data_IF_778124729548
#
_entry.id   IF_778124729548
#
_cell.length_a   1.000
_cell.length_b   1.000
_cell.length_c   1.000
_cell.angle_alpha   90.00
_cell.angle_beta   90.00
_cell.angle_gamma   90.00
#
_symmetry.space_group_name_H-M   'P 1'
#
loop_
_entity.id
_entity.type
_entity.pdbx_description
1 polymer ?
#
# COMPACT_ATOMS: atom_id res chain seq x y z
N UNK A 1 15.13 -3.56 24.68
CA UNK A 1 15.04 -3.52 23.14
C UNK A 1 14.49 -2.40 22.67
N UNK A 2 14.52 -1.90 21.86
CA UNK A 2 14.38 -0.23 21.17
C UNK A 2 12.66 -0.60 20.90
N UNK A 3 12.27 -0.04 21.03
CA UNK A 3 10.37 -0.41 20.40
C UNK A 3 10.63 1.36 19.50
N UNK A 4 10.53 1.38 18.01
CA UNK A 4 10.46 2.74 17.35
C UNK A 4 8.93 2.52 16.87
N UNK A 5 8.17 4.04 17.06
CA UNK A 5 6.93 4.90 16.61
C UNK A 5 7.28 5.51 15.56
N UNK A 6 6.56 4.47 13.99
CA UNK A 6 6.00 4.71 12.82
C UNK A 6 5.37 5.67 12.55
N UNK A 7 5.07 6.87 12.35
CA UNK A 7 4.26 7.42 11.63
C UNK A 7 4.15 7.47 10.26
N UNK A 8 2.72 7.60 9.75
CA UNK A 8 2.36 7.33 8.14
C UNK A 8 1.44 8.88 8.02
N UNK A 9 2.31 8.66 6.79
CA UNK A 9 1.55 10.00 5.91
C UNK A 9 0.69 9.65 4.51
N UNK A 10 0.13 10.66 4.08
CA UNK A 10 -0.56 10.33 2.71
C UNK A 10 0.47 10.38 1.43
N UNK A 11 0.84 9.14 0.87
CA UNK A 11 1.29 9.32 -0.18
C UNK A 11 1.19 10.11 -1.30
N UNK A 12 2.41 10.49 -2.11
CA UNK A 12 2.10 11.19 -3.46
C UNK A 12 2.73 10.42 -4.17
N UNK A 13 3.31 9.70 -4.28
CA UNK A 13 3.44 8.63 -5.18
C UNK A 13 2.72 7.22 -5.61
N UNK A 14 1.27 7.59 -4.31
CA UNK A 14 0.44 6.52 -4.73
C UNK A 14 -0.22 7.32 -5.80
N UNK A 15 -0.71 8.74 -5.64
CA UNK A 15 -1.14 9.94 -5.92
C UNK A 15 -1.14 10.53 -7.37
N UNK A 16 -0.16 9.93 -8.15
CA UNK A 16 1.02 9.61 -9.02
C UNK A 16 0.29 8.49 -9.66
N UNK A 17 0.84 7.36 -9.65
CA UNK A 17 0.37 6.25 -10.00
C UNK A 17 -0.94 5.95 -9.70
N UNK A 18 -1.89 6.59 -9.56
CA UNK A 18 -3.46 7.05 -9.74
C UNK A 18 -3.74 7.90 -11.07
N UNK A 19 -3.08 8.78 -10.70
CA UNK A 19 -3.27 10.09 -11.75
C UNK A 19 -2.82 9.49 -13.68
N UNK A 20 -1.93 8.57 -13.55
CA UNK A 20 -0.87 8.10 -14.79
C UNK A 20 -1.93 6.68 -15.19
N UNK A 21 -2.43 5.97 -14.04
CA UNK A 21 -3.17 4.85 -14.36
C UNK A 21 -4.93 5.55 -14.88
N UNK A 22 -5.56 6.50 -14.09
CA UNK A 22 -6.37 7.44 -15.08
C UNK A 22 -6.14 7.83 -16.41
N UNK A 23 -4.87 8.55 -16.63
CA UNK A 23 -4.24 9.12 -18.26
C UNK A 23 -4.60 7.70 -18.84
N UNK A 24 -3.88 6.75 -18.67
CA UNK A 24 -3.63 5.61 -19.39
C UNK A 24 -4.79 4.70 -19.88
N UNK A 25 -5.87 4.85 -18.92
CA UNK A 25 -7.42 3.90 -19.09
C UNK A 25 -8.22 5.37 -20.19
N UNK A 26 -8.15 6.68 -19.96
CA UNK A 26 -8.97 7.78 -20.59
C UNK A 26 -8.03 7.58 -22.07
N UNK A 27 -7.01 7.43 -22.62
CA UNK A 27 -6.22 7.34 -23.76
C UNK A 27 -6.81 5.78 -24.10
N UNK A 28 -6.42 5.01 -23.18
CA UNK A 28 -7.29 3.59 -24.03
C UNK A 28 -8.26 3.34 -24.40
N UNK A 29 -9.52 4.47 -23.90
CA UNK A 29 -10.81 4.22 -24.04
C UNK A 29 -10.78 5.25 -25.46
N UNK A 30 -10.56 6.36 -25.40
CA UNK A 30 -10.06 7.50 -26.72
C UNK A 30 -9.16 6.62 -27.86
N UNK A 31 -8.47 5.31 -27.55
CA UNK A 31 -8.33 4.84 -28.97
C UNK A 31 -8.86 3.64 -29.07
N UNK A 32 -10.03 2.95 -28.41
CA UNK A 32 -10.92 1.92 -28.76
C UNK A 32 -11.61 2.20 -30.30
N UNK A 33 -11.58 0.83 -31.17
CA UNK A 33 -11.78 1.59 -32.23
C UNK A 33 -13.27 2.00 -32.88
N UNK A 34 -12.86 3.02 -33.49
CA UNK A 34 -13.91 3.66 -33.98
C UNK A 34 -15.33 3.31 -34.80
N UNK A 35 -16.32 3.41 -34.90
CA UNK A 35 -17.26 3.07 -35.54
C UNK A 35 -17.92 1.74 -35.48
N UNK A 36 -17.93 0.97 -34.63
CA UNK A 36 -18.55 -0.45 -34.42
C UNK A 36 -19.72 0.03 -33.97
N UNK A 37 -20.07 0.60 -33.31
CA UNK A 37 -21.65 1.10 -32.63
C UNK A 37 -21.95 2.73 -32.90
N UNK A 38 -23.39 2.66 -33.50
CA UNK A 38 -23.87 3.94 -34.08
C UNK A 38 -24.09 4.95 -32.41
N UNK A 39 -23.72 4.39 -31.54
CA UNK A 39 -24.01 5.64 -30.04
C UNK A 39 -21.92 5.67 -29.72
N UNK A 40 -21.42 5.22 -30.46
CA UNK A 40 -19.95 5.16 -29.55
C UNK A 40 -19.58 6.68 -28.77
N UNK A 41 -20.03 7.20 -29.56
CA UNK A 41 -19.68 8.77 -28.49
C UNK A 41 -19.82 9.18 -27.38
N UNK A 42 -21.38 8.60 -27.33
CA UNK A 42 -21.96 8.60 -25.68
C UNK A 42 -21.73 7.68 -24.66
N UNK A 43 -21.38 6.37 -25.32
CA UNK A 43 -20.70 5.19 -24.51
C UNK A 43 -19.45 5.85 -24.13
N UNK A 44 -18.45 6.41 -24.94
CA UNK A 44 -17.05 7.01 -24.48
C UNK A 44 -17.58 7.81 -23.53
N UNK A 45 -17.38 8.84 -23.88
CA UNK A 45 -18.51 9.84 -22.43
C UNK A 45 -18.75 9.01 -21.28
N UNK A 46 -19.94 8.17 -21.71
CA UNK A 46 -19.90 7.16 -20.15
C UNK A 46 -19.33 6.47 -19.29
N UNK A 47 -18.21 6.08 -20.37
CA UNK A 47 -17.04 5.07 -19.78
C UNK A 47 -15.69 6.05 -18.83
N UNK A 48 -16.00 7.20 -19.79
CA UNK A 48 -14.76 8.19 -19.23
C UNK A 48 -15.68 9.13 -18.56
N UNK A 49 -16.35 8.94 -17.74
CA UNK A 49 -17.11 9.71 -16.79
C UNK A 49 -17.70 8.80 -15.09
N UNK A 50 -17.86 7.62 -15.97
CA UNK A 50 -17.54 6.61 -14.57
C UNK A 50 -15.90 6.19 -14.30
N UNK A 51 -15.08 6.11 -15.23
CA UNK A 51 -13.51 5.96 -14.91
C UNK A 51 -13.04 7.19 -13.69
N UNK A 52 -13.48 8.09 -14.51
CA UNK A 52 -13.38 9.19 -13.62
C UNK A 52 -13.82 9.50 -12.03
N UNK A 53 -15.18 9.16 -12.16
CA UNK A 53 -15.71 8.79 -10.92
C UNK A 53 -15.33 8.51 -9.94
N UNK A 54 -14.82 6.95 -10.21
CA UNK A 54 -14.17 5.60 -9.43
C UNK A 54 -12.82 6.51 -9.37
N UNK A 55 -11.87 6.64 -9.71
CA UNK A 55 -10.55 7.65 -9.66
C UNK A 55 -10.35 8.51 -8.71
N UNK A 56 -11.70 9.57 -8.59
CA UNK A 56 -12.17 10.70 -8.09
C UNK A 56 -12.25 10.38 -5.98
N UNK A 57 -13.00 9.20 -6.53
CA UNK A 57 -13.61 8.20 -5.33
C UNK A 57 -12.76 7.67 -4.72
N UNK A 58 -11.48 7.18 -5.33
CA UNK A 58 -10.13 6.52 -4.74
C UNK A 58 -9.15 7.44 -4.30
N UNK A 59 -8.93 8.36 -4.86
CA UNK A 59 -8.26 9.80 -4.29
C UNK A 59 -8.87 10.26 -3.02
N UNK A 60 -9.80 10.96 -2.98
CA UNK A 60 -10.74 11.18 -1.75
C UNK A 60 -10.60 9.86 -0.47
N UNK A 61 -10.82 8.69 -0.65
CA UNK A 61 -10.51 7.49 -0.05
C UNK A 61 -9.18 8.16 0.66
N UNK A 62 -8.17 7.44 -0.81
CA UNK A 62 -6.41 7.77 -0.27
C UNK A 62 -6.50 9.27 0.65
N UNK A 63 -7.01 10.06 0.44
CA UNK A 63 -6.34 11.17 1.20
C UNK A 63 -7.09 11.15 2.46
N UNK A 64 -8.18 10.43 2.82
CA UNK A 64 -8.53 10.19 3.60
C UNK A 64 -8.19 9.05 4.95
N UNK A 65 -7.56 8.14 4.49
CA UNK A 65 -6.90 6.91 5.16
C UNK A 65 -5.46 7.10 5.22
N UNK A 66 -5.13 7.98 6.62
CA UNK A 66 -4.08 7.68 7.26
C UNK A 66 -4.03 6.59 7.90
N UNK A 67 -2.86 5.27 7.42
CA UNK A 67 -2.39 4.21 8.26
C UNK A 67 -2.11 4.61 9.38
N UNK A 68 -2.84 4.08 10.98
CA UNK A 68 -2.83 4.20 12.48
C UNK A 68 -0.78 4.20 12.36
N UNK A 69 -0.51 4.97 13.61
CA UNK A 69 0.32 5.00 13.68
C UNK A 69 1.12 3.60 14.40
N UNK A 70 2.44 3.08 14.09
CA UNK A 70 2.36 1.17 14.60
C UNK A 70 4.18 1.64 15.04
N UNK A 71 3.76 0.77 16.14
CA UNK A 71 5.42 0.40 17.01
C UNK A 71 5.80 -0.21 16.19
N UNK A 72 7.09 -0.43 15.87
CA UNK A 72 8.09 -1.30 15.28
C UNK A 72 8.92 -2.02 16.25
N UNK A 73 9.40 -3.20 16.55
CA UNK A 73 10.52 -3.57 16.82
C UNK A 73 11.28 -4.27 15.95
N UNK A 74 12.93 -4.17 15.83
CA UNK A 74 13.70 -5.18 14.80
C UNK A 74 13.48 -6.29 14.91
N UNK A 75 13.16 -6.83 16.22
CA UNK A 75 12.66 -8.20 15.52
C UNK A 75 11.38 -8.63 14.60
N UNK A 76 11.12 -7.96 14.42
CA UNK A 76 9.91 -7.68 13.54
C UNK A 76 8.56 -7.72 13.84
N UNK A 77 8.13 -7.17 15.07
CA UNK A 77 7.04 -7.27 15.87
C UNK A 77 6.89 -6.15 15.42
N UNK A 78 5.15 -5.92 15.22
CA UNK A 78 4.30 -4.82 14.08
C UNK A 78 3.19 -4.59 15.16
N UNK A 79 2.90 -3.74 16.05
CA UNK A 79 2.03 -3.06 16.94
C UNK A 79 1.28 -1.98 16.72
N UNK A 80 -0.02 -2.70 16.21
CA UNK A 80 -0.91 -1.14 16.03
C UNK A 80 -1.49 -0.69 16.72
N UNK A 81 -1.75 0.57 17.13
CA UNK A 81 -2.18 1.00 17.86
C UNK A 81 -3.70 2.18 17.74
N UNK A 82 -4.85 1.30 17.88
CA UNK A 82 -6.02 1.96 17.75
C UNK A 82 -6.30 2.42 18.92
N UNK A 83 -7.36 3.16 19.15
CA UNK A 83 -7.64 4.42 20.25
C UNK A 83 -8.43 3.10 21.07
N UNK A 84 -9.10 1.97 21.14
CA UNK A 84 -9.74 0.79 21.57
C UNK A 84 -9.19 -0.36 21.81
N UNK A 85 -7.77 -0.98 20.81
CA UNK A 85 -7.61 -2.41 20.53
C UNK A 85 -5.95 -1.97 19.90
N UNK A 86 -4.76 -3.35 20.51
CA UNK A 86 -4.10 -3.32 20.33
C UNK A 86 -3.38 -4.39 20.01
N UNK A 87 -3.23 -4.60 18.40
CA UNK A 87 -2.89 -5.64 17.69
C UNK A 87 -1.74 -5.68 17.38
N UNK A 88 -1.10 -6.98 17.92
CA UNK A 88 0.46 -7.49 17.65
C UNK A 88 0.29 -8.36 16.19
N UNK A 89 1.17 -8.02 15.40
CA UNK A 89 1.51 -8.80 14.14
C UNK A 89 2.60 -8.64 14.21
N UNK A 90 3.07 -9.60 13.41
CA UNK A 90 4.29 -10.20 13.25
C UNK A 90 4.86 -10.30 11.75
N UNK A 91 6.13 -9.74 11.18
CA UNK A 91 6.78 -9.81 9.93
C UNK A 91 7.05 -11.00 10.01
N UNK A 92 6.72 -11.28 8.55
CA UNK A 92 7.14 -12.42 8.02
C UNK A 92 8.10 -12.59 6.94
N UNK A 93 9.22 -13.58 6.68
CA UNK A 93 9.88 -13.38 5.41
C UNK A 93 9.83 -13.62 4.26
N UNK A 94 7.78 -13.73 3.63
CA UNK A 94 7.55 -13.19 2.54
C UNK A 94 7.52 -11.88 2.27
N UNK A 95 7.62 -10.76 3.42
CA UNK A 95 7.92 -9.42 3.21
C UNK A 95 9.04 -9.10 1.81
N UNK A 96 8.63 -8.43 1.03
CA UNK A 96 9.54 -7.72 -0.06
C UNK A 96 9.82 -6.39 -0.41
N UNK A 97 11.23 -5.92 -0.19
CA UNK A 97 11.48 -4.35 0.13
C UNK A 97 12.11 -4.22 -1.18
N UNK A 98 11.52 -2.83 -1.89
CA UNK A 98 11.72 -2.13 -2.93
C UNK A 98 12.47 -1.02 -2.81
N UNK A 99 13.07 -0.29 -3.65
CA UNK A 99 13.79 1.23 -3.42
C UNK A 99 12.44 2.38 -3.11
N UNK A 100 11.24 1.83 -3.79
CA UNK A 100 10.12 3.11 -3.11
C UNK A 100 9.15 2.28 -2.98
N UNK A 101 9.19 1.28 -2.79
CA UNK A 101 7.86 0.33 -1.74
C UNK A 101 7.89 -0.70 -1.12
N UNK A 102 7.31 -0.90 -0.05
CA UNK A 102 7.70 -2.22 0.78
C UNK A 102 6.14 -2.72 0.90
N UNK A 103 5.97 -4.47 0.58
CA UNK A 103 5.44 -4.87 0.69
C UNK A 103 5.79 -5.90 2.20
N UNK A 104 4.90 -5.60 2.70
CA UNK A 104 4.72 -6.12 4.06
C UNK A 104 4.09 -7.45 4.81
N UNK A 105 4.64 -8.47 4.89
CA UNK A 105 3.07 -9.45 5.19
C UNK A 105 2.88 -9.60 6.19
N UNK A 106 1.89 -9.34 7.12
CA UNK A 106 1.87 -9.41 8.83
C UNK A 106 0.89 -11.03 9.03
N UNK A 107 1.56 -11.54 9.90
CA UNK A 107 0.88 -12.65 10.60
C UNK A 107 0.33 -12.36 11.90
N UNK A 108 -0.75 -12.67 12.35
CA UNK A 108 -1.35 -12.62 13.91
C UNK A 108 -0.35 -14.00 14.98
N UNK A 109 0.29 -13.25 15.61
CA UNK A 109 0.88 -14.47 16.12
C UNK A 109 0.14 -15.42 17.00
N UNK A 110 -1.12 -15.06 17.45
CA UNK A 110 -2.31 -15.35 18.27
C UNK A 110 -3.36 -16.28 17.53
N UNK A 111 -3.28 -15.78 16.11
CA UNK A 111 -4.16 -16.53 15.14
C UNK A 111 -3.04 -16.46 13.45
N UNK A 112 -2.74 -17.83 12.77
CA UNK A 112 -2.11 -17.83 12.01
C UNK A 112 -2.65 -17.75 11.01
N UNK A 113 -4.15 -18.07 10.87
CA UNK A 113 -5.18 -18.06 9.43
C UNK A 113 -5.35 -16.46 9.40
N UNK A 114 -5.16 -15.57 10.65
CA UNK A 114 -4.88 -14.28 10.36
C UNK A 114 -3.81 -13.67 9.80
N UNK A 115 -4.05 -13.18 8.73
CA UNK A 115 -2.89 -12.41 7.89
C UNK A 115 -3.79 -11.42 7.28
N UNK A 116 -2.57 -10.49 6.69
CA UNK A 116 -2.26 -9.02 5.95
C UNK A 116 -1.37 -8.48 5.12
N UNK A 117 -1.51 -8.32 3.95
CA UNK A 117 -0.16 -7.26 3.39
C UNK A 117 -0.75 -5.79 3.25
N UNK A 118 0.64 -5.56 3.63
CA UNK A 118 0.69 -3.71 4.14
C UNK A 118 1.37 -2.84 3.21
N UNK A 119 1.30 -2.85 2.28
CA UNK A 119 1.96 -1.94 1.50
C UNK A 119 2.31 -0.58 1.60
N UNK A 120 3.28 -0.35 1.61
CA UNK A 120 3.89 1.06 2.34
C UNK A 120 4.78 1.77 1.56
N UNK A 121 4.54 3.20 0.73
CA UNK A 121 4.90 3.56 -0.13
C UNK A 121 6.41 4.81 0.90
N UNK A 122 7.48 5.05 0.20
CA UNK A 122 8.81 5.61 1.04
C UNK A 122 8.30 6.77 1.14
N UNK A 123 7.35 7.79 0.53
CA UNK A 123 7.23 8.84 1.03
C UNK A 123 5.95 8.88 2.00
N UNK A 124 5.81 8.15 2.39
CA UNK A 124 4.69 7.54 3.45
C UNK A 124 5.47 8.21 4.91
N UNK A 125 6.68 7.42 4.77
CA UNK A 125 7.54 7.66 6.14
C UNK A 125 8.85 8.36 6.36
N UNK A 126 8.64 8.74 7.13
CA UNK A 126 10.11 9.44 7.32
C UNK A 126 11.35 8.22 6.58
N UNK A 127 12.28 9.24 5.88
CA UNK A 127 13.26 8.52 5.29
C UNK A 127 14.32 7.65 6.36
N UNK A 128 14.14 7.89 8.11
CA UNK A 128 14.52 6.90 9.14
C UNK A 128 13.72 6.26 9.12
N UNK A 129 13.17 6.12 8.98
CA UNK A 129 11.90 4.94 9.73
C UNK A 129 11.85 3.85 8.18
N UNK A 130 11.95 4.73 7.03
CA UNK A 130 11.89 3.76 6.32
C UNK A 130 13.12 2.78 5.76
N UNK A 131 14.36 3.14 6.61
CA UNK A 131 15.23 2.75 6.48
C UNK A 131 15.13 1.39 7.43
N UNK A 132 14.45 1.58 8.44
CA UNK A 132 14.07 0.82 9.89
C UNK A 132 13.15 -0.34 9.61
N UNK A 133 12.54 -0.07 8.87
CA UNK A 133 11.29 -0.68 8.03
C UNK A 133 12.17 -2.11 7.05
N UNK A 134 12.87 -1.81 6.16
CA UNK A 134 14.06 -2.01 5.10
C UNK A 134 15.03 -3.24 5.98
N UNK A 135 15.25 -2.67 7.34
CA UNK A 135 16.51 -3.29 8.42
C UNK A 135 15.80 -4.92 9.07
N UNK A 136 14.68 -4.38 9.86
CA UNK A 136 13.36 -5.31 10.04
C UNK A 136 13.33 -6.49 9.26
N UNK A 137 12.91 -5.97 7.82
CA UNK A 137 12.36 -6.53 6.66
C UNK A 137 13.23 -7.85 6.70
N UNK A 138 14.68 -7.46 6.05
CA UNK A 138 15.70 -7.98 5.88
C UNK A 138 15.95 -9.32 7.02
N UNK A 139 16.29 -8.36 8.48
CA UNK A 139 16.69 -9.06 9.20
C UNK A 139 15.59 -10.70 9.87
N UNK A 140 14.25 -10.40 9.39
CA UNK A 140 13.42 -11.44 9.04
C UNK A 140 13.61 -12.41 8.24
N UNK A 141 13.78 -11.56 7.07
CA UNK A 141 14.17 -12.78 5.84
C UNK A 141 15.67 -13.87 5.79
N UNK A 142 16.64 -12.61 6.25
CA UNK A 142 17.88 -13.84 7.16
C UNK A 142 17.45 -14.66 8.17
N UNK A 143 17.07 -14.40 9.32
CA UNK A 143 16.72 -15.32 10.36
C UNK A 143 15.75 -16.86 9.71
N UNK A 144 15.32 -16.31 8.84
CA UNK A 144 14.20 -17.76 8.35
C UNK A 144 15.33 -18.47 7.14
N UNK A 145 16.29 -17.99 6.47
CA UNK A 145 16.90 -18.18 5.32
C UNK A 145 17.99 -19.10 6.00
N UNK A 146 18.54 -19.17 7.37
CA UNK A 146 19.31 -19.72 8.28
C UNK A 146 18.89 -20.84 9.27
N UNK A 147 17.91 -20.79 8.92
CA UNK A 147 17.10 -22.05 9.80
C UNK A 147 16.63 -23.05 8.81
N UNK A 148 16.87 -22.98 7.63
CA UNK A 148 16.39 -24.16 6.19
C UNK A 148 17.79 -24.33 6.36
#
# INVERSE_FOLDING_TARGET
MSKYRVEFKSSKLLLIFQLLTYGVLVLSVLNWQAEIIQYQFLLEILIVSIISFCVFRAVLHSRRQTQSPVILSLQGEWLETNINEQISWKITSRSRVSSLVLFIHLISPVNALHSKWCLIYRDQVTERDFRRLCCAVIYQQQTTGNID
#
